data_IF_298849127219
#
_entry.id   IF_298849127219
#
_cell.length_a   1.000
_cell.length_b   1.000
_cell.length_c   1.000
_cell.angle_alpha   90.00
_cell.angle_beta   90.00
_cell.angle_gamma   90.00
#
_symmetry.space_group_name_H-M   'P 1'
#
loop_
_entity.id
_entity.type
_entity.pdbx_description
1 polymer ?
#
# COMPACT_ATOMS: atom_id res chain seq x y z
N UNK A 1 -5.36 10.49 2.02
CA UNK A 1 -4.23 10.12 0.94
C UNK A 1 -4.73 8.95 0.63
N UNK A 2 -4.09 8.06 -1.13
CA UNK A 2 -4.47 7.33 -1.82
C UNK A 2 -3.32 7.34 -2.18
N UNK A 3 -3.08 5.74 -1.89
CA UNK A 3 -1.97 4.47 -1.98
C UNK A 3 -2.76 3.71 -2.10
N UNK A 4 -1.61 3.43 -3.35
CA UNK A 4 -1.40 1.91 -4.43
C UNK A 4 -0.25 0.83 -3.70
N UNK A 5 -0.68 -0.07 -3.70
CA UNK A 5 0.78 -1.16 -3.74
C UNK A 5 1.31 -2.25 -4.80
N UNK A 6 2.26 -2.46 -5.37
CA UNK A 6 2.60 -3.29 -5.98
C UNK A 6 2.43 -2.71 -7.54
N UNK A 7 2.17 -1.48 -7.69
CA UNK A 7 2.04 -1.07 -8.95
C UNK A 7 3.51 -1.57 -9.92
N UNK A 8 4.62 -1.78 -9.40
CA UNK A 8 5.58 -1.41 -10.29
C UNK A 8 5.83 -0.19 -11.16
N UNK A 9 6.74 -0.43 -12.59
CA UNK A 9 6.62 0.59 -13.43
C UNK A 9 5.19 1.10 -13.98
N UNK A 10 4.20 0.18 -13.81
CA UNK A 10 2.89 0.57 -14.14
C UNK A 10 1.91 0.78 -13.46
N UNK A 11 1.56 1.52 -12.61
CA UNK A 11 0.33 1.82 -11.56
C UNK A 11 -0.64 1.73 -12.31
N UNK A 12 -1.55 1.43 -11.80
CA UNK A 12 -3.36 1.31 -12.05
C UNK A 12 -3.89 2.37 -11.53
N UNK A 13 -3.27 2.81 -10.70
CA UNK A 13 -4.10 4.13 -10.03
C UNK A 13 -3.48 6.25 -10.79
N UNK A 14 -4.23 6.30 -11.32
CA UNK A 14 -3.99 7.83 -11.07
C UNK A 14 -4.38 8.53 -9.80
N UNK A 15 -3.23 9.77 -9.72
CA UNK A 15 -3.73 10.09 -8.20
C UNK A 15 -3.33 9.68 -7.08
N UNK A 16 -2.77 8.19 -7.20
CA UNK A 16 -2.50 7.36 -5.78
C UNK A 16 -1.16 7.60 -6.00
N UNK A 17 -0.46 7.21 -4.30
CA UNK A 17 0.75 7.37 -4.38
C UNK A 17 0.88 5.85 -4.49
N UNK A 18 2.43 5.43 -4.81
CA UNK A 18 2.58 4.22 -4.84
C UNK A 18 3.75 3.77 -3.57
N UNK A 19 3.37 2.62 -3.15
CA UNK A 19 4.26 1.77 -2.04
C UNK A 19 4.71 0.71 -2.91
N UNK A 20 6.21 0.82 -3.28
CA UNK A 20 6.91 -0.21 -3.84
C UNK A 20 8.13 -0.47 -2.86
N UNK A 21 8.67 -1.49 -3.43
CA UNK A 21 10.65 -1.65 -2.65
C UNK A 21 11.61 -1.48 -4.09
N UNK A 22 10.90 -0.83 -4.76
CA UNK A 22 11.55 -0.28 -5.81
C UNK A 22 11.61 0.98 -5.94
N UNK A 23 12.07 2.05 -6.53
CA UNK A 23 11.69 3.71 -6.69
C UNK A 23 11.12 3.93 -8.07
N UNK A 24 10.18 3.74 -8.61
CA UNK A 24 10.01 4.19 -9.84
C UNK A 24 9.67 5.55 -9.97
N UNK A 25 9.14 6.47 -9.29
CA UNK A 25 8.30 7.40 -9.61
C UNK A 25 9.62 8.57 -7.88
N UNK A 26 9.39 9.77 -8.61
CA UNK A 26 9.64 10.49 -7.68
C UNK A 26 9.14 10.13 -6.20
N UNK A 27 7.94 10.34 -6.02
CA UNK A 27 7.12 10.53 -4.85
C UNK A 27 6.66 9.24 -4.12
N UNK A 28 7.40 7.83 -4.70
CA UNK A 28 7.10 6.46 -4.57
C UNK A 28 7.59 6.43 -2.87
N UNK A 29 6.89 5.61 -1.85
CA UNK A 29 7.17 5.54 -0.74
C UNK A 29 8.06 4.10 -0.99
N UNK A 30 9.42 3.88 -0.93
CA UNK A 30 10.31 2.64 -0.79
C UNK A 30 10.26 1.89 0.13
N UNK A 31 9.66 0.70 0.41
CA UNK A 31 9.60 -0.12 1.48
C UNK A 31 8.71 -1.51 1.45
N UNK A 32 8.56 -2.47 2.17
CA UNK A 32 7.92 -3.30 2.16
C UNK A 32 6.44 -3.09 2.72
N UNK A 33 5.09 -3.70 2.25
CA UNK A 33 4.40 -3.29 2.36
C UNK A 33 3.45 -3.58 3.86
N UNK A 34 4.69 -4.40 4.18
CA UNK A 34 4.09 -4.93 5.78
C UNK A 34 5.04 -3.88 7.11
N UNK A 35 5.93 -2.85 6.41
CA UNK A 35 6.54 -1.44 7.07
C UNK A 35 5.72 -0.40 6.70
N UNK A 36 4.79 -0.44 6.09
CA UNK A 36 4.28 1.13 5.86
C UNK A 36 3.88 2.27 6.68
N UNK A 37 3.49 1.41 7.95
CA UNK A 37 3.13 2.44 8.95
C UNK A 37 4.34 3.16 9.38
N UNK A 38 5.56 2.53 9.53
CA UNK A 38 6.79 3.66 9.61
C UNK A 38 7.26 4.78 8.60
N UNK A 39 6.70 4.68 7.62
CA UNK A 39 6.37 5.52 6.91
C UNK A 39 4.88 6.82 6.60
N UNK A 40 4.13 6.12 7.04
CA UNK A 40 2.52 6.43 6.89
C UNK A 40 1.72 6.98 8.12
N UNK A 41 1.69 8.08 8.60
CA UNK A 41 0.86 8.42 9.45
C UNK A 41 0.47 7.77 9.65
N UNK A 42 -0.73 7.15 11.53
CA UNK A 42 -2.22 6.63 11.57
C UNK A 42 -3.28 7.53 10.96
N UNK A 43 -3.73 6.73 10.49
CA UNK A 43 -5.60 7.98 10.17
C UNK A 43 -5.06 8.64 9.42
N UNK A 44 -4.65 8.32 8.40
CA UNK A 44 -4.23 9.41 7.04
C UNK A 44 -4.60 8.59 5.67
N UNK A 45 -4.76 7.34 5.56
CA UNK A 45 -5.13 6.80 4.32
C UNK A 45 -6.69 6.29 3.85
N UNK A 46 -7.10 6.96 2.95
CA UNK A 46 -8.37 6.80 2.21
C UNK A 46 -9.02 5.83 1.54
N UNK A 47 -8.14 5.47 0.70
CA UNK A 47 -8.11 4.32 -0.33
C UNK A 47 -6.73 3.80 -0.40
N UNK A 48 -7.11 2.81 -0.54
CA UNK A 48 -5.94 1.43 -0.84
C UNK A 48 -6.23 0.30 -2.40
N UNK A 49 -5.20 0.66 -3.11
CA UNK A 49 -5.41 -0.43 -4.03
C UNK A 49 -4.49 -1.10 -4.11
N UNK A 50 -4.67 -2.52 -4.77
CA UNK A 50 -3.31 -3.30 -4.79
C UNK A 50 -4.37 -4.10 -5.94
N UNK A 51 -3.23 -4.95 -6.55
CA UNK A 51 -3.70 -5.91 -7.73
C UNK A 51 -2.65 -6.97 -8.02
N UNK A 52 -3.35 -8.12 -7.66
CA UNK A 52 -2.09 -9.03 -8.04
C UNK A 52 -1.20 -9.22 -7.03
N UNK A 53 -1.33 -8.71 -5.43
CA UNK A 53 -0.07 -8.48 -4.82
C UNK A 53 0.33 -9.23 -4.03
N UNK A 54 -0.81 -9.93 -3.34
CA UNK A 54 -1.20 -10.60 -2.33
C UNK A 54 -0.37 -12.10 -2.47
N UNK A 55 -0.71 -12.29 -3.57
CA UNK A 55 -0.26 -13.33 -4.00
C UNK A 55 1.23 -13.47 -3.88
N UNK A 56 2.00 -12.66 -3.95
CA UNK A 56 3.67 -12.85 -3.75
C UNK A 56 4.23 -12.77 -2.24
N UNK A 57 3.12 -12.48 -1.22
CA UNK A 57 3.25 -12.72 0.08
C UNK A 57 3.17 -13.72 0.64
N UNK A 58 4.56 -14.06 1.65
CA UNK A 58 4.13 -15.34 2.49
C UNK A 58 2.54 -14.73 3.02
N UNK A 59 2.09 -16.33 4.01
CA UNK A 59 0.81 -15.94 4.88
C UNK A 59 0.95 -15.19 6.10
N UNK A 60 2.22 -14.92 6.79
CA UNK A 60 2.69 -13.73 7.64
C UNK A 60 2.96 -12.66 7.13
N UNK A 61 3.81 -12.42 5.65
CA UNK A 61 3.54 -10.99 5.38
C UNK A 61 2.43 -10.49 5.01
N UNK A 62 1.65 -11.28 4.54
CA UNK A 62 0.31 -10.63 4.33
C UNK A 62 -0.64 -10.61 5.54
N UNK A 63 -0.55 -10.96 6.26
CA UNK A 63 -1.13 -11.12 7.82
C UNK A 63 -0.67 -9.54 8.31
N UNK A 64 0.60 -9.00 8.41
CA UNK A 64 1.32 -7.83 8.29
C UNK A 64 1.09 -7.08 7.40
N UNK A 65 0.86 -7.13 6.66
CA UNK A 65 0.31 -6.02 5.21
C UNK A 65 -1.34 -5.55 5.94
N UNK A 66 -1.84 -6.29 6.01
CA UNK A 66 -3.28 -5.96 6.87
C UNK A 66 -3.22 -5.29 7.95
N UNK A 67 -2.65 -5.90 8.39
CA UNK A 67 -2.74 -5.19 10.35
C UNK A 67 -2.20 -3.79 9.83
N UNK A 68 -0.81 -3.24 9.30
CA UNK A 68 0.04 -2.07 8.78
C UNK A 68 -0.89 -1.60 8.11
N UNK A 69 -2.17 -1.84 7.30
CA UNK A 69 -3.51 -1.14 6.53
C UNK A 69 -4.54 -0.96 7.17
N UNK A 70 -4.66 -1.16 8.51
CA UNK A 70 -5.58 -1.35 9.23
C UNK A 70 -5.34 0.01 9.95
N UNK A 71 -3.65 0.48 10.28
CA UNK A 71 -3.15 1.07 11.42
C UNK A 71 -3.32 2.76 10.63
N UNK A 72 -2.90 2.55 9.04
CA UNK A 72 -3.02 3.51 8.17
C UNK A 72 -3.92 4.74 7.79
N UNK A 73 -4.99 3.85 7.25
CA UNK A 73 -6.37 4.05 7.20
C UNK A 73 -7.22 4.61 8.20
N UNK A 74 -7.74 5.44 7.15
CA UNK A 74 -8.97 6.49 8.64
C UNK A 74 -10.35 5.25 8.89
N UNK A 75 -10.63 5.83 9.55
CA UNK A 75 -12.68 4.77 10.08
C UNK A 75 -12.81 5.14 8.30
N UNK A 76 -13.54 3.44 7.41
CA UNK A 76 -14.56 3.74 6.81
C UNK A 76 -13.81 3.94 5.36
N UNK A 77 -12.47 3.90 5.62
CA UNK A 77 -11.89 3.77 4.68
C UNK A 77 -11.87 2.69 3.36
N UNK A 78 -11.73 2.65 2.03
CA UNK A 78 -12.31 1.95 1.25
C UNK A 78 -10.94 0.93 0.24
N UNK A 79 -10.90 -0.37 0.49
CA UNK A 79 -9.56 -1.51 0.18
C UNK A 79 -9.82 -2.01 -0.91
N UNK A 80 -9.23 -1.80 -2.00
CA UNK A 80 -9.62 -2.82 -3.34
C UNK A 80 -8.19 -3.92 -3.78
N UNK A 81 -8.68 -5.00 -3.09
CA UNK A 81 -7.86 -5.71 -3.70
C UNK A 81 -8.16 -6.90 -4.87
N UNK A 82 -7.72 -6.76 -5.78
CA UNK A 82 -7.70 -7.44 -7.16
C UNK A 82 -6.81 -8.98 -7.40
#
# INVERSE_FOLDING_TARGET
MNIEFGGGENPRKKDYRQVDVRKIREDDIVCNAWEVEKHIKPNTVNNIYSRHFFEHLTHEQAKRTLDAWYNICVSGAEITML
#
